data_IF_590337353115
#
_entry.id   IF_590337353115
#
_cell.length_a   1.000
_cell.length_b   1.000
_cell.length_c   1.000
_cell.angle_alpha   90.00
_cell.angle_beta   90.00
_cell.angle_gamma   90.00
#
_symmetry.space_group_name_H-M   'P 1'
#
loop_
_entity.id
_entity.type
_entity.pdbx_description
1 polymer ?
#
# COMPACT_ATOMS: atom_id res chain seq x y z
N UNK A 1 42.61 -16.86 6.20
CA UNK A 1 41.84 -16.23 7.03
C UNK A 1 40.63 -15.75 5.71
N UNK A 2 39.79 -16.72 5.81
CA UNK A 2 38.27 -16.42 6.20
C UNK A 2 37.78 -15.12 5.80
N UNK A 3 37.17 -15.54 4.30
CA UNK A 3 35.64 -15.80 4.11
C UNK A 3 34.53 -14.83 4.03
N UNK A 4 34.10 -15.22 3.16
CA UNK A 4 32.31 -14.79 3.18
C UNK A 4 32.34 -13.66 2.70
N UNK A 5 31.50 -13.09 1.80
CA UNK A 5 30.26 -14.16 1.18
C UNK A 5 29.44 -14.13 -0.06
N UNK A 6 29.05 -15.39 -0.58
CA UNK A 6 28.24 -15.55 -2.19
C UNK A 6 26.84 -14.84 -1.79
N UNK A 7 26.92 -13.80 -2.88
CA UNK A 7 25.28 -13.50 -2.95
C UNK A 7 24.41 -13.94 -4.27
N UNK A 8 23.98 -14.97 -3.60
CA UNK A 8 23.22 -15.94 -4.87
C UNK A 8 21.99 -15.03 -4.94
N UNK A 9 21.68 -14.39 -6.25
CA UNK A 9 21.26 -13.71 -6.67
C UNK A 9 20.01 -14.46 -7.53
N UNK A 10 18.79 -14.62 -6.56
CA UNK A 10 17.50 -15.50 -7.13
C UNK A 10 17.10 -14.26 -8.26
N UNK A 11 17.21 -14.85 -9.37
CA UNK A 11 16.71 -14.69 -10.83
C UNK A 11 15.12 -15.03 -11.38
N UNK A 12 14.33 -14.16 -10.40
CA UNK A 12 13.01 -14.21 -10.33
C UNK A 12 12.81 -14.26 -12.14
N UNK A 13 12.69 -15.27 -12.87
CA UNK A 13 12.19 -16.11 -14.38
C UNK A 13 10.73 -16.00 -13.61
N UNK A 14 9.97 -15.28 -13.55
CA UNK A 14 8.38 -15.72 -14.04
C UNK A 14 8.28 -16.10 -15.41
N UNK A 15 8.32 -16.87 -15.57
CA UNK A 15 8.27 -18.14 -17.11
C UNK A 15 6.72 -17.81 -17.32
N UNK A 16 5.90 -16.31 -17.07
CA UNK A 16 4.99 -16.13 -18.16
C UNK A 16 4.84 -15.86 -19.54
N UNK A 17 6.26 -16.93 -20.13
CA UNK A 17 6.10 -17.04 -21.73
C UNK A 17 4.26 -17.11 -22.42
N UNK A 18 4.73 -15.66 -23.31
CA UNK A 18 3.36 -14.96 -24.39
C UNK A 18 2.88 -16.51 -25.01
N UNK A 19 4.14 -17.30 -25.08
CA UNK A 19 3.20 -18.65 -26.00
C UNK A 19 2.75 -19.21 -25.10
N UNK A 20 2.58 -19.84 -23.91
CA UNK A 20 2.30 -20.37 -22.71
C UNK A 20 0.85 -20.17 -22.06
N UNK A 21 0.65 -18.09 -22.50
CA UNK A 21 -0.40 -17.70 -22.44
C UNK A 21 -1.34 -18.26 -23.47
N UNK A 22 -0.92 -17.89 -24.99
CA UNK A 22 -1.88 -17.59 -26.01
C UNK A 22 -2.45 -19.41 -25.91
N UNK A 23 -1.20 -20.18 -25.39
CA UNK A 23 -1.76 -22.12 -25.86
C UNK A 23 -2.84 -22.28 -24.76
N UNK A 24 -3.01 -22.03 -22.97
CA UNK A 24 -3.71 -21.68 -22.68
C UNK A 24 -5.13 -21.39 -22.64
N UNK A 25 -4.92 -20.16 -24.09
CA UNK A 25 -5.90 -19.80 -24.32
C UNK A 25 -7.03 -20.48 -25.93
N UNK A 26 -5.59 -21.01 -26.46
CA UNK A 26 -6.04 -21.87 -27.27
C UNK A 26 -7.00 -23.29 -26.52
N UNK A 27 -5.90 -23.66 -25.96
CA UNK A 27 -6.58 -24.95 -25.09
C UNK A 27 -8.23 -24.81 -24.59
N UNK A 28 -8.39 -23.60 -23.69
CA UNK A 28 -9.36 -22.93 -23.45
C UNK A 28 -10.53 -23.46 -24.91
N UNK A 29 -10.39 -22.89 -25.79
CA UNK A 29 -11.28 -22.64 -27.05
C UNK A 29 -11.16 -23.91 -27.29
N UNK A 30 -10.04 -24.56 -27.60
CA UNK A 30 -10.44 -26.08 -28.06
C UNK A 30 -11.62 -26.91 -26.69
N UNK A 31 -11.82 -26.80 -25.63
CA UNK A 31 -12.43 -27.07 -24.79
C UNK A 31 -13.83 -26.65 -24.43
N UNK A 32 -13.66 -25.31 -25.28
CA UNK A 32 -15.18 -24.89 -25.43
C UNK A 32 -15.99 -25.87 -26.37
N UNK A 33 -15.25 -25.63 -27.87
CA UNK A 33 -15.53 -26.40 -29.20
C UNK A 33 -15.42 -28.20 -28.76
N UNK A 34 -15.27 -28.51 -28.05
CA UNK A 34 -15.40 -30.01 -28.34
C UNK A 34 -16.76 -30.13 -27.17
N UNK A 35 -17.05 -29.62 -26.61
CA UNK A 35 -18.31 -29.52 -26.04
C UNK A 35 -20.33 -29.00 -26.70
N UNK A 36 -19.46 -28.14 -27.78
CA UNK A 36 -20.67 -27.99 -28.48
C UNK A 36 -20.61 -28.94 -30.09
N UNK A 37 -20.83 -30.42 -29.97
CA UNK A 37 -21.36 -31.36 -30.63
C UNK A 37 -21.47 -30.60 -32.47
N UNK A 38 -20.75 -30.85 -33.09
CA UNK A 38 -20.97 -30.17 -34.27
C UNK A 38 -20.59 -28.37 -34.89
N UNK A 39 -19.08 -28.15 -34.84
CA UNK A 39 -18.98 -27.05 -36.01
C UNK A 39 -17.45 -27.51 -36.31
N UNK A 40 -17.31 -27.23 -37.77
CA UNK A 40 -15.76 -27.32 -38.28
C UNK A 40 -14.81 -26.45 -37.61
N UNK A 41 -13.26 -27.03 -37.07
CA UNK A 41 -12.33 -26.47 -36.57
C UNK A 41 -11.48 -25.61 -38.01
N UNK A 42 -11.74 -24.44 -38.03
CA UNK A 42 -10.94 -23.83 -38.75
C UNK A 42 -9.28 -24.49 -38.65
N UNK A 43 -8.51 -24.70 -40.19
CA UNK A 43 -7.13 -24.41 -40.43
C UNK A 43 -6.27 -23.14 -39.79
N UNK A 44 -5.77 -22.99 -38.99
CA UNK A 44 -5.34 -21.70 -38.49
C UNK A 44 -3.71 -22.53 -39.27
N UNK A 45 -3.39 -21.72 -40.51
CA UNK A 45 -1.88 -22.02 -40.84
C UNK A 45 -1.05 -21.15 -40.20
N UNK A 46 -0.15 -21.48 -39.79
CA UNK A 46 1.02 -20.82 -38.72
C UNK A 46 1.99 -20.46 -40.25
N UNK A 47 2.25 -19.37 -40.56
CA UNK A 47 3.67 -18.88 -41.58
C UNK A 47 4.74 -18.96 -40.62
N UNK A 48 5.41 -19.92 -40.86
CA UNK A 48 6.78 -20.39 -40.70
C UNK A 48 7.41 -19.60 -41.18
N UNK A 49 8.07 -18.67 -40.66
CA UNK A 49 8.96 -17.76 -41.71
C UNK A 49 10.42 -18.61 -40.84
N UNK A 50 11.01 -19.65 -41.46
CA UNK A 50 12.08 -20.13 -41.51
C UNK A 50 13.45 -19.61 -41.05
N UNK A 51 13.63 -19.37 -39.77
CA UNK A 51 14.90 -19.10 -39.53
C UNK A 51 15.84 -20.73 -39.27
N UNK A 52 16.71 -20.86 -40.45
CA UNK A 52 17.31 -22.40 -39.77
C UNK A 52 18.44 -22.15 -38.63
N UNK A 53 18.52 -22.72 -37.93
CA UNK A 53 19.50 -23.71 -36.83
C UNK A 53 19.09 -24.80 -36.57
N UNK A 54 19.53 -26.26 -36.25
CA UNK A 54 19.15 -27.49 -35.79
C UNK A 54 18.97 -27.32 -34.44
N UNK A 55 17.58 -28.27 -34.40
CA UNK A 55 17.59 -28.69 -33.03
C UNK A 55 18.23 -30.31 -32.82
N UNK A 56 19.07 -30.83 -31.76
CA UNK A 56 19.09 -32.09 -31.21
C UNK A 56 17.94 -32.63 -30.50
N UNK A 57 17.78 -33.61 -31.11
CA UNK A 57 16.38 -34.79 -30.32
C UNK A 57 16.48 -35.17 -29.48
N UNK A 58 15.45 -34.40 -27.99
CA UNK A 58 15.56 -34.86 -27.09
C UNK A 58 14.03 -36.21 -27.21
N UNK A 59 14.38 -37.65 -27.64
CA UNK A 59 13.18 -38.58 -27.12
C UNK A 59 12.71 -38.58 -25.33
N UNK A 60 11.87 -38.14 -25.33
CA UNK A 60 10.95 -38.19 -24.24
C UNK A 60 10.14 -39.45 -24.58
N UNK A 61 10.86 -40.55 -23.66
CA UNK A 61 9.62 -41.79 -23.33
C UNK A 61 9.13 -41.10 -22.48
N UNK A 62 7.82 -42.23 -22.82
CA UNK A 62 6.54 -42.44 -22.23
C UNK A 62 6.51 -42.18 -20.56
N UNK A 63 6.08 -41.36 -19.81
CA UNK A 63 5.91 -41.70 -18.24
C UNK A 63 4.72 -41.47 -18.24
N UNK A 64 4.62 -42.70 -17.39
CA UNK A 64 2.98 -42.60 -16.89
C UNK A 64 1.68 -41.96 -16.27
N UNK A 65 0.48 -41.71 -16.58
CA UNK A 65 -0.29 -40.64 -16.41
C UNK A 65 -0.72 -41.10 -15.21
N UNK A 66 -0.38 -41.50 -14.04
CA UNK A 66 -0.63 -41.68 -12.52
C UNK A 66 0.20 -41.13 -11.43
N UNK A 67 0.08 -39.46 -11.73
CA UNK A 67 0.41 -39.01 -10.25
C UNK A 67 -0.03 -37.47 -10.10
N UNK A 68 -1.54 -37.62 -9.89
CA UNK A 68 -1.74 -36.47 -9.21
C UNK A 68 -0.99 -35.01 -7.89
N UNK A 69 -0.38 -34.18 -8.79
CA UNK A 69 0.61 -33.24 -8.26
C UNK A 69 -0.85 -32.55 -7.21
N UNK A 70 -1.19 -32.43 -6.29
CA UNK A 70 -1.83 -31.82 -5.48
C UNK A 70 -0.69 -30.15 -5.86
N UNK A 71 -1.03 -29.28 -6.01
CA UNK A 71 -0.76 -28.07 -6.62
C UNK A 71 -1.21 -27.23 -5.24
N UNK A 72 0.10 -27.16 -4.08
CA UNK A 72 -0.77 -26.19 -3.10
C UNK A 72 -0.96 -25.03 -3.32
N UNK A 73 -2.09 -24.26 -3.06
CA UNK A 73 -2.28 -23.18 -3.38
C UNK A 73 -1.67 -22.52 -2.85
N UNK A 74 -0.19 -21.66 -2.89
CA UNK A 74 0.33 -20.81 -2.06
C UNK A 74 -0.49 -19.37 -1.78
N UNK A 75 -1.33 -19.65 -0.92
CA UNK A 75 -1.78 -18.43 0.29
C UNK A 75 -1.68 -17.28 0.54
N UNK A 76 -1.37 -16.41 0.08
CA UNK A 76 -0.62 -15.06 0.90
C UNK A 76 -1.07 -14.63 2.12
N UNK A 77 -0.03 -15.20 3.13
CA UNK A 77 -0.37 -14.99 4.29
C UNK A 77 -0.15 -13.94 4.29
N UNK A 78 -1.87 -12.86 4.96
CA UNK A 78 -2.11 -12.06 5.65
C UNK A 78 -1.17 -12.23 6.98
N UNK A 79 -0.77 -11.21 7.78
CA UNK A 79 -0.26 -11.82 9.12
C UNK A 79 -0.74 -11.93 9.49
N UNK A 80 -0.44 -13.29 10.27
CA UNK A 80 -1.36 -13.88 11.11
C UNK A 80 -1.36 -13.58 12.63
N UNK A 81 -2.54 -12.53 12.50
CA UNK A 81 -2.92 -11.98 14.22
C UNK A 81 -3.06 -13.16 15.27
N UNK A 82 -2.00 -12.97 16.55
CA UNK A 82 -2.16 -14.05 17.26
C UNK A 82 -3.13 -14.24 17.75
N UNK A 83 -3.17 -15.39 18.08
CA UNK A 83 -4.58 -16.89 18.30
C UNK A 83 -5.55 -15.57 19.50
N UNK A 84 -6.97 -15.68 19.21
CA UNK A 84 -7.74 -15.53 20.27
C UNK A 84 -6.97 -16.18 22.09
N UNK A 85 -6.23 -16.72 21.95
CA UNK A 85 -5.64 -16.96 23.15
C UNK A 85 -4.73 -16.45 24.01
N UNK A 86 -3.87 -15.78 22.94
CA UNK A 86 -2.38 -14.67 23.17
C UNK A 86 -3.38 -13.28 23.37
N UNK A 87 -4.78 -13.21 23.30
CA UNK A 87 -5.53 -11.66 23.46
C UNK A 87 -5.26 -11.54 25.21
N UNK A 88 -5.49 -12.45 25.92
CA UNK A 88 -5.41 -12.24 27.21
C UNK A 88 -4.12 -11.58 28.10
N UNK A 89 -3.10 -11.43 27.24
CA UNK A 89 -1.80 -10.80 27.70
C UNK A 89 -1.26 -9.40 28.07
N UNK A 90 -2.33 -8.82 26.79
CA UNK A 90 -2.16 -7.41 26.83
C UNK A 90 -3.24 -6.56 27.04
N UNK A 91 -3.16 -6.35 28.33
CA UNK A 91 -4.19 -5.80 28.89
C UNK A 91 -3.52 -4.22 29.01
N UNK A 92 -3.67 -3.42 28.23
CA UNK A 92 -3.29 -1.98 27.08
C UNK A 92 -2.51 -1.61 26.60
N UNK A 93 -2.85 -0.32 25.55
CA UNK A 93 -2.05 -0.01 24.52
C UNK A 93 -1.05 -0.04 24.62
N UNK A 94 0.36 -0.27 23.99
CA UNK A 94 1.94 0.28 23.96
C UNK A 94 2.11 1.42 24.26
N UNK A 95 1.47 2.77 23.46
CA UNK A 95 1.42 4.00 24.18
C UNK A 95 0.97 4.03 25.34
N UNK A 96 0.20 3.57 26.22
CA UNK A 96 0.00 3.52 27.09
C UNK A 96 0.92 3.04 28.66
N UNK A 97 1.33 1.93 27.99
CA UNK A 97 2.74 1.58 29.04
C UNK A 97 3.81 2.87 28.87
N UNK A 98 4.12 3.13 27.90
CA UNK A 98 5.11 4.18 27.32
C UNK A 98 4.96 5.50 28.37
N UNK A 99 3.85 5.87 27.82
CA UNK A 99 3.11 7.59 28.55
C UNK A 99 3.16 7.17 30.32
N UNK A 100 2.80 6.54 30.56
CA UNK A 100 2.16 5.91 32.19
C UNK A 100 3.80 6.56 33.00
N UNK A 101 3.86 7.67 33.37
CA UNK A 101 4.88 8.25 34.46
C UNK A 101 4.48 7.66 35.45
N UNK A 102 5.10 6.93 36.42
CA UNK A 102 5.16 6.49 37.73
C UNK A 102 5.04 7.90 38.91
N UNK A 103 5.26 9.02 37.85
CA UNK A 103 5.44 10.24 39.06
C UNK A 103 3.91 11.17 38.87
N UNK A 104 2.97 10.28 38.06
CA UNK A 104 1.70 11.08 38.16
C UNK A 104 0.74 11.51 39.13
N UNK A 105 1.11 10.41 39.94
CA UNK A 105 0.19 10.15 41.08
C UNK A 105 0.64 10.54 42.37
N UNK A 106 1.65 11.85 42.23
CA UNK A 106 1.30 12.68 43.30
C UNK A 106 1.36 14.53 43.57
N UNK A 107 0.98 15.24 42.31
CA UNK A 107 0.89 16.44 42.95
C UNK A 107 -0.44 17.31 41.68
N UNK A 108 -1.70 17.01 42.12
CA UNK A 108 -3.06 17.62 41.50
C UNK A 108 -3.09 18.94 41.39
N UNK A 109 -2.25 19.65 41.44
CA UNK A 109 -3.04 21.29 41.42
C UNK A 109 -1.56 22.06 40.35
N UNK A 110 -0.71 21.81 40.06
CA UNK A 110 0.18 22.34 39.29
C UNK A 110 -0.36 22.74 37.66
N UNK A 111 -1.41 24.13 37.63
CA UNK A 111 -1.92 24.17 36.54
C UNK A 111 -0.85 23.94 35.55
N UNK A 112 -1.16 22.83 34.33
CA UNK A 112 -0.42 22.69 33.73
C UNK A 112 -0.68 23.84 32.80
N UNK A 113 0.53 24.91 32.94
CA UNK A 113 0.42 26.34 31.91
C UNK A 113 1.67 26.25 31.23
N UNK A 114 1.20 25.54 29.94
CA UNK A 114 2.04 25.66 28.06
C UNK A 114 3.03 25.85 28.57
N UNK A 115 3.60 25.12 28.80
CA UNK A 115 5.46 25.08 28.63
C UNK A 115 5.47 24.08 27.01
N UNK A 116 5.82 24.95 26.18
CA UNK A 116 5.67 24.33 24.38
C UNK A 116 6.38 23.82 24.57
N UNK A 117 6.37 22.17 23.80
CA UNK A 117 7.18 21.19 23.75
C UNK A 117 8.21 21.20 23.22
N UNK A 118 9.77 21.15 23.86
CA UNK A 118 10.89 21.62 23.26
C UNK A 118 11.53 20.59 21.93
N UNK A 119 11.04 19.18 22.08
CA UNK A 119 11.63 18.33 21.16
C UNK A 119 10.57 17.40 20.78
N UNK A 120 10.79 16.67 19.35
CA UNK A 120 9.54 15.73 19.19
C UNK A 120 9.16 14.87 20.33
N UNK A 121 10.11 13.99 21.37
CA UNK A 121 9.53 13.21 21.55
C UNK A 121 8.61 13.69 23.28
N UNK A 122 8.69 14.87 23.91
CA UNK A 122 7.96 15.58 24.44
C UNK A 122 7.09 15.83 23.98
N UNK A 123 6.71 16.82 22.75
CA UNK A 123 6.31 17.11 21.92
C UNK A 123 4.48 15.90 21.48
N UNK A 124 5.25 14.83 21.28
CA UNK A 124 4.55 13.10 21.13
C UNK A 124 3.83 12.56 22.25
N UNK A 125 4.82 12.83 23.62
CA UNK A 125 4.18 12.63 24.74
C UNK A 125 3.12 13.43 25.01
N UNK A 126 3.23 14.70 25.35
CA UNK A 126 1.52 15.48 25.08
C UNK A 126 0.67 15.62 24.77
N UNK A 127 1.20 15.72 23.33
CA UNK A 127 0.13 15.05 22.77
C UNK A 127 -0.83 13.95 22.27
N UNK A 128 -0.35 12.73 23.12
CA UNK A 128 -1.01 11.80 23.23
C UNK A 128 -1.68 11.73 24.48
N UNK A 129 -1.42 12.47 25.74
CA UNK A 129 -1.67 12.59 27.21
C UNK A 129 -2.67 13.57 26.62
N UNK A 130 -2.86 14.44 25.59
CA UNK A 130 -4.17 15.52 25.81
C UNK A 130 -5.31 14.81 24.97
N UNK A 131 -5.07 13.91 23.49
CA UNK A 131 -5.38 13.18 22.91
C UNK A 131 -6.18 11.63 22.82
N UNK A 132 -5.34 10.89 24.14
CA UNK A 132 -5.33 9.55 23.71
C UNK A 132 -7.27 9.11 24.62
N UNK A 133 -7.92 9.95 25.12
CA UNK A 133 -9.53 9.32 24.85
C UNK A 133 -10.29 9.17 23.72
N UNK A 134 -9.70 10.42 23.39
CA UNK A 134 -10.87 11.10 21.47
C UNK A 134 -9.99 9.86 20.48
N UNK A 135 -8.60 9.02 20.78
CA UNK A 135 -7.97 8.47 19.41
C UNK A 135 -8.58 7.37 20.14
N UNK A 136 -8.78 6.45 21.49
CA UNK A 136 -9.14 5.39 21.72
C UNK A 136 -10.74 5.43 21.05
N UNK A 137 -11.35 6.27 21.36
CA UNK A 137 -12.62 6.20 20.99
C UNK A 137 -13.11 6.69 19.42
N UNK A 138 -12.53 6.96 19.06
CA UNK A 138 -12.42 7.71 17.27
C UNK A 138 -12.98 6.38 16.82
N UNK A 139 -12.96 4.79 16.76
CA UNK A 139 -13.62 4.45 15.90
C UNK A 139 -14.89 3.29 17.06
N UNK A 140 -15.02 3.68 18.06
CA UNK A 140 -16.42 3.13 19.13
C UNK A 140 -17.84 2.73 18.33
N UNK A 141 -17.68 4.10 17.61
CA UNK A 141 -18.74 3.62 16.67
C UNK A 141 -18.95 2.78 15.59
N UNK A 142 -18.30 2.09 14.93
CA UNK A 142 -17.83 0.92 14.32
C UNK A 142 -18.16 -0.42 15.40
N UNK A 143 -19.36 -0.76 14.87
CA UNK A 143 -19.73 -2.20 15.46
C UNK A 143 -18.66 -3.12 15.23
N UNK A 144 -18.25 -3.79 13.81
CA UNK A 144 -17.61 -4.57 13.01
C UNK A 144 -16.07 -3.96 13.21
N UNK A 145 -15.52 -3.46 14.14
CA UNK A 145 -14.22 -2.99 13.99
C UNK A 145 -13.63 -2.83 15.78
N UNK A 146 -12.22 -3.62 16.04
CA UNK A 146 -11.92 -3.40 17.19
C UNK A 146 -10.22 -2.54 17.14
N UNK A 147 -9.95 -1.75 17.88
CA UNK A 147 -8.52 -1.78 17.66
C UNK A 147 -7.77 -2.52 18.47
N UNK A 148 -6.96 -2.95 18.40
CA UNK A 148 -5.75 -3.94 18.78
C UNK A 148 -5.22 -3.55 19.38
N UNK A 149 -4.44 -2.18 18.92
CA UNK A 149 -3.02 -1.45 19.62
C UNK A 149 -3.16 -0.12 18.99
N UNK A 150 -2.18 0.61 19.35
CA UNK A 150 -2.00 2.02 19.35
C UNK A 150 -0.51 1.93 19.76
N UNK A 151 0.59 2.21 18.63
CA UNK A 151 1.88 2.19 18.76
C UNK A 151 2.50 3.53 18.50
N UNK A 152 3.78 3.62 18.83
CA UNK A 152 4.68 4.58 17.96
C UNK A 152 4.88 4.31 16.50
N UNK A 153 4.18 5.38 16.22
CA UNK A 153 5.07 5.36 14.08
C UNK A 153 6.72 6.01 14.48
N UNK A 154 7.81 5.26 13.65
CA UNK A 154 8.88 5.51 13.86
C UNK A 154 9.16 6.22 12.53
N UNK A 155 9.22 7.62 13.13
CA UNK A 155 9.33 8.77 12.06
C UNK A 155 11.04 8.97 11.91
N UNK A 156 11.31 9.26 10.33
CA UNK A 156 13.03 9.80 10.45
C UNK A 156 12.95 10.93 11.34
N UNK A 157 14.22 11.10 11.58
CA UNK A 157 14.41 12.63 12.94
C UNK A 157 14.42 13.71 11.43
N UNK A 158 15.10 13.70 10.52
CA UNK A 158 14.88 14.97 9.52
C UNK A 158 13.42 15.51 9.43
N UNK A 159 12.18 14.64 9.35
CA UNK A 159 11.22 14.94 9.68
C UNK A 159 10.61 15.42 10.72
N UNK A 160 11.08 14.80 11.77
CA UNK A 160 10.45 15.46 13.05
C UNK A 160 10.80 16.68 13.10
N UNK A 161 12.19 16.64 13.02
CA UNK A 161 13.02 18.43 13.23
C UNK A 161 12.21 19.15 11.93
N UNK A 162 11.89 18.97 10.44
CA UNK A 162 11.52 20.09 9.78
C UNK A 162 9.62 20.23 10.03
N UNK A 163 8.74 19.28 11.15
CA UNK A 163 7.81 19.41 11.69
C UNK A 163 7.94 20.97 12.91
N UNK A 164 9.16 19.90 13.44
CA UNK A 164 9.69 21.09 15.04
C UNK A 164 9.57 21.88 14.55
N UNK A 165 10.60 22.28 14.08
CA UNK A 165 10.55 23.65 13.43
C UNK A 165 9.63 25.14 12.94
N UNK A 166 8.54 24.14 12.03
CA UNK A 166 7.75 24.93 11.51
C UNK A 166 6.62 25.24 13.04
N UNK A 167 6.37 24.00 13.37
CA UNK A 167 5.29 24.04 14.83
C UNK A 167 6.08 25.32 15.79
N UNK A 168 7.61 25.19 16.05
CA UNK A 168 8.41 26.15 16.87
C UNK A 168 7.82 27.92 16.34
N UNK A 169 8.08 27.92 15.05
CA UNK A 169 8.16 29.40 13.91
C UNK A 169 6.63 29.99 14.33
N UNK A 170 5.69 29.12 13.99
CA UNK A 170 4.01 29.72 14.31
C UNK A 170 3.33 29.34 16.00
N UNK A 171 3.72 30.39 16.60
CA UNK A 171 3.20 30.12 17.94
C UNK A 171 1.88 30.47 18.26
N UNK A 172 0.76 30.57 16.87
CA UNK A 172 -0.65 30.85 16.61
C UNK A 172 -1.36 29.62 16.52
N UNK A 173 0.14 27.90 16.06
CA UNK A 173 -0.73 26.99 15.64
C UNK A 173 -0.42 25.81 16.32
N UNK A 174 -2.07 25.42 16.78
CA UNK A 174 -2.63 24.59 17.74
C UNK A 174 -2.32 23.00 16.92
N UNK A 175 -1.83 22.08 17.37
CA UNK A 175 -1.83 20.90 16.77
C UNK A 175 -2.92 20.45 16.52
N UNK A 176 -3.68 19.85 15.60
CA UNK A 176 -4.75 19.11 15.37
C UNK A 176 -4.95 17.94 15.34
N UNK A 177 -5.52 17.37 16.32
CA UNK A 177 -5.58 15.38 15.90
C UNK A 177 -5.92 15.36 14.56
N UNK A 178 -5.93 14.64 13.69
CA UNK A 178 -6.23 14.05 12.56
C UNK A 178 -5.96 13.11 12.37
N UNK A 179 -6.69 12.25 11.21
CA UNK A 179 -6.36 10.82 10.91
C UNK A 179 -6.17 10.76 9.31
N UNK A 180 -5.66 9.30 9.09
CA UNK A 180 -4.91 9.30 7.81
C UNK A 180 -4.88 8.18 7.01
N UNK A 181 -5.67 7.47 6.57
CA UNK A 181 -5.84 6.51 5.80
C UNK A 181 -5.34 6.45 4.40
N UNK A 182 -4.72 5.43 4.02
CA UNK A 182 -3.54 4.89 3.19
C UNK A 182 -3.42 3.41 2.74
N UNK A 183 -2.97 3.21 1.77
CA UNK A 183 -2.23 1.81 1.73
C UNK A 183 -0.97 1.77 2.38
N UNK A 184 -0.67 0.20 2.62
CA UNK A 184 0.74 -0.05 3.32
C UNK A 184 1.84 0.31 2.77
N UNK A 185 1.60 0.19 0.95
CA UNK A 185 3.28 0.96 0.46
C UNK A 185 3.25 2.10 0.73
N UNK A 186 2.46 3.51 1.08
CA UNK A 186 2.57 4.55 1.57
C UNK A 186 3.20 4.68 3.24
N UNK A 187 2.28 4.03 3.78
CA UNK A 187 2.58 4.09 4.99
C UNK A 187 3.76 4.15 5.56
N UNK A 188 4.75 3.02 4.79
CA UNK A 188 6.32 2.89 4.48
C UNK A 188 6.67 4.08 3.97
N UNK A 189 6.22 4.87 3.03
CA UNK A 189 7.15 5.77 2.43
C UNK A 189 7.12 7.31 3.45
N UNK A 190 5.56 7.59 4.20
CA UNK A 190 5.47 8.07 4.59
C UNK A 190 6.53 8.66 6.31
N UNK A 191 6.31 6.65 6.64
CA UNK A 191 7.11 6.87 8.06
C UNK A 191 8.74 7.34 7.41
N UNK A 192 9.12 7.01 6.27
CA UNK A 192 10.71 7.34 5.90
C UNK A 192 10.82 9.00 5.09
N UNK A 193 9.71 9.34 4.26
CA UNK A 193 9.99 10.85 4.25
C UNK A 193 9.05 11.86 4.37
N UNK A 194 8.37 11.42 5.43
CA UNK A 194 7.35 12.35 5.58
C UNK A 194 6.18 12.37 4.36
N UNK A 195 4.59 13.10 4.66
CA UNK A 195 4.00 12.87 4.13
C UNK A 195 4.69 13.58 2.06
N UNK A 196 3.76 13.32 1.50
CA UNK A 196 4.47 13.96 0.00
C UNK A 196 3.10 14.64 -0.84
N UNK A 197 2.89 16.02 -1.15
CA UNK A 197 2.37 16.61 -1.88
C UNK A 197 2.36 15.84 -3.65
N UNK A 198 1.69 15.35 -4.53
CA UNK A 198 1.51 15.10 -5.29
C UNK A 198 2.33 16.20 -6.36
N UNK A 199 2.77 15.73 -7.87
CA UNK A 199 3.73 16.43 -8.45
C UNK A 199 4.58 17.48 -8.07
N UNK A 200 5.30 17.26 -7.03
CA UNK A 200 6.00 18.61 -6.44
C UNK A 200 7.15 17.57 -5.95
N UNK A 201 8.36 18.10 -5.92
CA UNK A 201 9.48 17.50 -5.10
C UNK A 201 9.40 17.76 -3.54
N UNK A 202 9.97 17.37 -2.92
CA UNK A 202 10.36 17.51 -1.26
C UNK A 202 10.73 17.95 -1.41
N UNK A 203 10.57 19.54 -0.37
CA UNK A 203 11.35 20.26 -0.01
C UNK A 203 13.29 20.07 0.41
N UNK A 204 12.85 20.02 2.02
CA UNK A 204 13.94 19.39 2.67
C UNK A 204 14.82 17.87 2.25
N UNK A 205 14.50 16.97 1.37
CA UNK A 205 14.53 16.03 1.43
C UNK A 205 14.56 15.42 -0.28
N UNK A 206 15.79 15.84 -0.84
CA UNK A 206 15.61 15.29 -2.40
C UNK A 206 15.72 13.94 -2.28
N UNK A 207 15.58 13.01 -1.46
CA UNK A 207 15.94 11.39 -1.80
C UNK A 207 13.91 10.88 -1.80
N UNK A 208 13.09 11.78 -1.74
CA UNK A 208 12.19 11.72 -1.64
C UNK A 208 11.73 11.36 -2.89
N UNK A 209 10.56 10.54 -3.17
CA UNK A 209 10.04 10.03 -4.65
C UNK A 209 9.05 11.58 -4.76
N UNK A 210 9.06 11.76 -6.33
CA UNK A 210 7.96 12.67 -6.51
C UNK A 210 6.49 11.68 -7.28
N UNK A 211 5.79 12.19 -6.48
CA UNK A 211 4.53 10.79 -6.49
C UNK A 211 3.23 11.74 -7.22
N UNK A 212 2.69 10.98 -8.56
CA UNK A 212 1.77 11.25 -9.13
C UNK A 212 0.77 11.17 -8.38
N UNK A 213 -0.42 12.50 -9.28
CA UNK A 213 -2.03 12.44 -8.14
C UNK A 213 -2.89 11.10 -8.84
N UNK A 214 -3.01 10.40 -7.40
CA UNK A 214 -3.39 8.65 -7.52
C UNK A 214 -5.33 9.26 -7.37
N UNK A 215 -5.58 10.33 -6.54
CA UNK A 215 -7.14 10.22 -5.93
C UNK A 215 -7.53 12.48 -6.24
N UNK A 216 -8.63 12.27 -6.49
CA UNK A 216 -9.28 13.59 -7.33
C UNK A 216 -8.81 14.47 -6.31
N UNK A 217 -8.14 15.97 -6.91
CA UNK A 217 -7.94 17.16 -6.76
C UNK A 217 -8.86 18.26 -5.96
N UNK A 218 -10.00 17.62 -5.62
CA UNK A 218 -11.43 18.00 -5.20
C UNK A 218 -11.48 19.54 -4.94
N UNK A 219 -10.88 19.65 -3.52
CA UNK A 219 -10.10 21.31 -2.94
C UNK A 219 -8.93 21.02 -2.67
N UNK A 220 -8.03 21.29 -4.32
CA UNK A 220 -7.20 21.25 -4.85
C UNK A 220 -5.76 20.31 -4.15
N UNK A 221 -4.49 20.46 -4.93
CA UNK A 221 -3.76 19.62 -4.44
C UNK A 221 -2.95 20.04 -2.97
N UNK A 222 -2.70 18.93 -2.29
CA UNK A 222 -2.11 19.06 -0.76
C UNK A 222 -2.35 17.59 -0.31
N UNK A 223 -2.11 17.68 0.73
CA UNK A 223 -1.97 16.51 2.61
C UNK A 223 -3.37 16.60 2.32
N UNK A 224 -4.40 15.14 2.25
CA UNK A 224 -5.79 15.24 2.28
C UNK A 224 -5.81 14.43 3.93
N UNK A 225 -6.19 14.97 5.03
CA UNK A 225 -6.74 13.96 6.28
C UNK A 225 -7.62 14.71 6.59
N UNK A 226 -8.12 13.97 7.58
CA UNK A 226 -9.90 14.03 8.47
C UNK A 226 -9.68 14.22 9.47
N UNK A 227 -10.85 14.98 10.62
CA UNK A 227 -10.65 15.16 11.58
C UNK A 227 -11.53 13.59 12.60
N UNK A 228 -11.93 12.88 11.70
CA UNK A 228 -12.82 11.70 11.91
C UNK A 228 -11.98 10.49 11.32
N UNK A 229 -11.60 9.16 12.52
CA UNK A 229 -11.17 8.31 12.28
C UNK A 229 -12.11 7.51 10.94
N UNK A 230 -13.46 7.36 10.83
CA UNK A 230 -14.32 7.17 10.48
C UNK A 230 -13.90 7.31 8.80
N UNK A 231 -14.33 8.28 8.29
CA UNK A 231 -13.93 8.69 7.29
C UNK A 231 -12.54 8.54 6.68
N UNK A 232 -11.80 8.78 7.39
CA UNK A 232 -9.91 7.97 7.04
C UNK A 232 -10.24 6.06 6.74
N UNK A 233 -11.00 5.71 7.75
CA UNK A 233 -10.64 4.47 7.21
C UNK A 233 -11.24 3.75 5.96
N UNK A 234 -11.70 4.49 5.44
CA UNK A 234 -12.56 4.27 4.12
C UNK A 234 -10.92 4.34 2.78
N UNK A 235 -10.12 4.87 3.65
CA UNK A 235 -8.88 5.15 2.76
C UNK A 235 -8.00 3.85 2.76
N UNK A 236 -8.26 3.05 4.11
CA UNK A 236 -7.16 2.13 4.26
C UNK A 236 -7.10 0.50 3.55
N UNK A 237 -7.81 0.69 2.44
CA UNK A 237 -8.30 -0.69 1.85
C UNK A 237 -6.84 -2.13 1.76
N UNK A 238 -5.79 -1.54 2.00
CA UNK A 238 -5.09 -2.70 2.09
C UNK A 238 -4.09 -2.62 3.10
N UNK A 239 -4.49 -1.95 4.18
CA UNK A 239 -3.56 -2.24 5.31
C UNK A 239 -5.11 -2.15 6.48
N UNK A 240 -4.55 -2.70 7.75
CA UNK A 240 -5.21 -2.63 9.00
C UNK A 240 -4.32 -1.51 10.29
N UNK A 241 -3.84 -0.68 9.44
CA UNK A 241 -2.97 0.19 10.39
C UNK A 241 -3.86 1.58 9.62
N UNK A 242 -4.24 2.82 10.63
CA UNK A 242 -4.75 3.54 10.58
C UNK A 242 -3.64 5.12 10.97
N UNK A 243 -3.25 6.22 10.50
CA UNK A 243 -2.55 6.98 10.72
C UNK A 243 -3.32 8.12 11.88
N UNK A 244 -2.52 8.29 12.77
CA UNK A 244 -2.71 9.08 13.84
C UNK A 244 -1.84 10.38 13.71
N UNK A 245 -1.90 11.69 13.28
CA UNK A 245 -1.12 12.69 13.53
C UNK A 245 -1.41 13.88 14.07
N UNK A 246 -0.45 14.87 14.08
CA UNK A 246 -0.64 16.05 14.11
C UNK A 246 -0.42 16.62 13.51
N UNK A 247 -2.05 17.74 12.57
CA UNK A 247 -1.64 18.98 11.81
C UNK A 247 -1.50 20.37 12.42
N UNK A 248 -0.89 21.26 11.15
CA UNK A 248 -0.99 22.45 11.80
C UNK A 248 -1.24 23.26 10.25
N UNK A 249 -2.84 23.02 10.21
CA UNK A 249 -3.19 24.24 9.20
C UNK A 249 -3.29 25.65 9.63
N UNK A 250 -3.15 26.11 8.44
CA UNK A 250 -3.10 27.57 8.03
C UNK A 250 -4.59 27.94 8.40
N UNK A 251 -4.34 29.26 9.44
CA UNK A 251 -5.97 29.92 9.57
C UNK A 251 -6.13 31.34 9.11
N UNK A 252 -6.93 32.20 8.46
CA UNK A 252 -7.59 33.09 8.43
C UNK A 252 -7.30 34.40 9.42
N UNK A 253 -7.91 35.34 9.05
CA UNK A 253 -7.60 36.30 10.00
C UNK A 253 -8.39 36.75 10.28
N UNK A 254 -9.81 35.47 10.38
CA UNK A 254 -10.66 35.17 11.39
C UNK A 254 -10.89 34.06 11.93
N UNK A 255 -9.62 33.35 12.78
CA UNK A 255 -8.91 32.23 12.99
C UNK A 255 -9.55 30.78 12.46
N UNK A 256 -10.23 31.12 11.41
CA UNK A 256 -10.89 29.64 10.77
C UNK A 256 -9.55 28.96 10.07
N UNK A 257 -9.60 27.66 9.68
CA UNK A 257 -8.86 26.94 8.86
C UNK A 257 -9.19 26.98 7.33
N UNK A 258 -8.52 27.68 6.67
CA UNK A 258 -8.05 27.92 5.56
C UNK A 258 -8.70 26.87 4.15
N UNK A 259 -8.54 25.43 4.59
CA UNK A 259 -8.56 24.29 3.67
C UNK A 259 -9.25 23.42 4.40
N UNK A 260 -10.16 23.55 5.11
CA UNK A 260 -11.28 22.55 5.61
C UNK A 260 -12.33 23.14 4.75
N UNK A 261 -13.07 21.49 4.68
CA UNK A 261 -14.35 20.85 3.64
C UNK A 261 -14.59 20.01 4.85
N UNK A 262 -15.88 20.45 5.34
CA UNK A 262 -16.29 19.23 6.68
C UNK A 262 -15.75 18.66 7.23
N UNK A 263 -15.39 17.47 7.58
CA UNK A 263 -14.21 16.72 8.24
C UNK A 263 -12.75 16.41 7.47
N UNK A 264 -12.96 17.28 6.76
CA UNK A 264 -11.62 16.81 5.35
C UNK A 264 -10.74 17.95 5.87
N UNK A 265 -9.37 17.88 6.11
CA UNK A 265 -8.02 19.18 5.75
C UNK A 265 -7.32 18.99 4.88
N UNK A 266 -6.75 19.84 4.19
CA UNK A 266 -6.00 19.89 3.10
C UNK A 266 -4.63 20.78 3.39
N UNK A 267 -3.55 19.97 3.32
CA UNK A 267 -2.19 20.87 4.04
C UNK A 267 -1.81 21.01 2.89
N UNK A 268 -0.73 22.39 2.47
CA UNK A 268 -0.31 22.61 1.65
C UNK A 268 0.83 22.42 1.44
N UNK A 269 1.23 21.83 2.75
CA UNK A 269 3.25 21.27 3.02
C UNK A 269 3.58 20.78 3.87
N UNK A 270 4.43 19.76 3.26
CA UNK A 270 4.78 18.58 3.77
C UNK A 270 4.88 18.71 5.52
N UNK A 271 5.97 19.55 5.88
CA UNK A 271 5.63 20.04 7.42
C UNK A 271 4.61 20.50 7.74
N UNK A 272 3.64 20.03 7.35
CA UNK A 272 1.93 20.97 8.14
C UNK A 272 1.30 19.31 8.68
N UNK A 273 2.11 18.26 8.99
CA UNK A 273 1.41 17.30 9.22
C UNK A 273 2.62 15.86 9.49
N UNK A 274 2.34 15.68 10.43
CA UNK A 274 3.32 14.60 10.85
C UNK A 274 2.80 13.32 11.67
N UNK A 275 2.76 11.87 11.19
CA UNK A 275 2.10 10.94 11.60
C UNK A 275 2.94 10.46 13.18
N UNK A 276 2.05 10.58 14.33
CA UNK A 276 2.29 10.47 15.42
C UNK A 276 2.31 8.81 16.47
N UNK A 277 1.38 8.04 15.50
CA UNK A 277 0.86 6.88 16.28
C UNK A 277 0.03 6.26 14.87
N UNK A 278 0.72 4.77 14.93
CA UNK A 278 -0.52 3.61 14.16
C UNK A 278 -1.32 3.24 14.97
N UNK A 279 -2.80 3.06 14.79
CA UNK A 279 -3.76 2.45 15.03
C UNK A 279 -3.82 1.33 14.23
N UNK A 280 -3.88 0.14 14.68
CA UNK A 280 -3.64 -1.38 13.96
C UNK A 280 -4.99 -1.58 14.78
N UNK A 281 -5.97 -2.20 13.99
CA UNK A 281 -7.64 -2.66 13.42
C UNK A 281 -7.29 -3.65 13.19
N UNK A 282 -8.64 -4.65 13.81
CA UNK A 282 -9.02 -5.49 13.54
C UNK A 282 -10.69 -5.30 12.88
N UNK A 283 -10.82 -6.48 11.95
CA UNK A 283 -12.47 -6.64 11.68
C UNK A 283 -13.23 -7.41 12.30
N UNK A 284 -14.39 -7.60 13.51
CA UNK A 284 -14.52 -8.78 13.31
C UNK A 284 -15.69 -9.42 13.12
N UNK A 285 -16.36 -8.71 11.68
CA UNK A 285 -17.10 -9.93 11.11
C UNK A 285 -15.89 -10.92 10.46
N UNK A 286 -16.65 -12.48 10.68
CA UNK A 286 -16.28 -13.51 10.21
C UNK A 286 -17.03 -13.07 8.39
N UNK A 287 -17.34 -12.83 7.90
CA UNK A 287 -18.44 -12.88 6.71
C UNK A 287 -17.54 -12.50 5.85
N UNK A 288 -16.36 -12.83 5.19
CA UNK A 288 -15.84 -12.70 3.85
C UNK A 288 -15.74 -11.56 3.14
N UNK A 289 -15.80 -10.50 3.81
CA UNK A 289 -16.16 -9.03 3.37
C UNK A 289 -14.83 -8.21 3.79
N UNK A 290 -13.55 -8.65 3.25
CA UNK A 290 -12.54 -7.47 2.93
C UNK A 290 -13.03 -7.10 1.44
N UNK A 291 -14.48 -7.02 0.87
CA UNK A 291 -14.20 -5.78 0.23
C UNK A 291 -14.69 -5.25 -0.09
N UNK A 292 -13.46 -4.36 -0.19
CA UNK A 292 -13.31 -2.79 0.31
C UNK A 292 -14.95 -1.83 -0.10
N UNK A 293 -15.15 -0.78 0.66
CA UNK A 293 -16.11 -0.21 0.68
C UNK A 293 -17.02 -0.06 -0.78
N UNK A 294 -15.90 0.56 -2.14
CA UNK A 294 -16.01 0.54 -3.43
C UNK A 294 -16.40 -0.60 -3.83
N UNK A 295 -16.70 -1.97 -3.38
CA UNK A 295 -17.16 -3.15 -4.06
C UNK A 295 -18.47 -3.35 -3.65
N UNK A 296 -19.08 -1.74 -2.93
CA UNK A 296 -20.72 -1.76 -3.51
C UNK A 296 -20.76 -1.71 -4.93
N UNK A 297 -20.34 -2.68 -6.21
CA UNK A 297 -20.16 -2.66 -7.28
C UNK A 297 -22.21 -3.04 -7.02
N UNK A 298 -23.10 -2.02 -7.50
CA UNK A 298 -24.29 -2.85 -8.22
C UNK A 298 -24.91 -4.15 -8.18
N UNK A 299 -25.69 -4.65 -6.95
CA UNK A 299 -25.71 -6.03 -6.92
C UNK A 299 -25.81 -6.68 -8.33
N UNK A 300 -25.48 -7.17 -9.08
CA UNK A 300 -25.85 -7.99 -10.23
C UNK A 300 -26.50 -9.23 -9.11
N UNK A 301 -28.06 -9.05 -9.51
CA UNK A 301 -28.79 -10.21 -8.46
C UNK A 301 -28.64 -11.18 -9.14
N UNK A 302 -27.69 -11.85 -9.06
CA UNK A 302 -27.40 -13.46 -10.22
C UNK A 302 -28.44 -13.87 -8.66
N UNK A 303 -29.58 -14.39 -9.08
CA UNK A 303 -29.94 -15.34 -7.71
C UNK A 303 -29.41 -16.59 -8.14
N UNK A 304 -28.66 -17.04 -7.06
CA UNK A 304 -27.74 -18.09 -7.03
C UNK A 304 -28.55 -19.07 -5.64
N UNK A 305 -29.85 -19.07 -6.25
CA UNK A 305 -30.75 -19.97 -5.39
C UNK A 305 -31.14 -21.41 -6.25
N UNK A 306 -30.49 -21.43 -7.75
CA UNK A 306 -30.66 -22.33 -8.96
C UNK A 306 -29.31 -22.48 -9.05
N UNK A 307 -28.99 -24.23 -8.16
CA UNK A 307 -28.23 -24.94 -9.00
C UNK A 307 -26.89 -24.78 -8.65
N UNK A 308 -25.94 -25.48 -6.99
CA UNK A 308 -24.89 -25.45 -6.70
C UNK A 308 -23.94 -26.03 -8.35
N UNK A 309 -24.36 -26.97 -8.91
CA UNK A 309 -23.60 -28.02 -9.79
C UNK A 309 -24.24 -26.88 -11.14
N UNK A 310 -24.17 -26.02 -11.51
CA UNK A 310 -24.50 -25.14 -12.68
C UNK A 310 -23.17 -24.52 -12.92
N UNK A 311 -22.37 -24.86 -14.46
CA UNK A 311 -21.09 -24.72 -14.80
C UNK A 311 -21.07 -22.78 -15.03
N UNK A 312 -20.40 -22.31 -14.11
CA UNK A 312 -20.13 -20.60 -14.44
C UNK A 312 -20.39 -20.51 -16.10
N UNK A 313 -21.16 -20.13 -16.64
CA UNK A 313 -21.14 -19.33 -17.75
C UNK A 313 -20.82 -17.93 -18.00
N UNK A 314 -19.38 -17.54 -18.54
CA UNK A 314 -18.74 -16.64 -18.91
C UNK A 314 -19.30 -16.13 -20.03
N UNK A 315 -19.61 -14.95 -20.63
CA UNK A 315 -20.01 -14.58 -21.79
C UNK A 315 -18.74 -14.60 -22.09
N UNK A 316 -18.57 -15.01 -24.11
CA UNK A 316 -17.35 -15.11 -24.45
C UNK A 316 -16.79 -13.72 -24.75
N UNK A 317 -17.58 -12.42 -24.80
CA UNK A 317 -17.80 -11.11 -24.65
C UNK A 317 -16.59 -10.69 -23.75
N UNK A 318 -17.18 -11.07 -22.61
CA UNK A 318 -16.30 -10.48 -21.29
C UNK A 318 -14.90 -11.17 -21.06
N UNK A 319 -14.98 -12.65 -21.09
CA UNK A 319 -13.90 -13.26 -20.76
C UNK A 319 -12.80 -12.88 -21.89
N UNK A 320 -13.20 -12.59 -23.50
CA UNK A 320 -12.54 -11.58 -24.31
C UNK A 320 -11.98 -10.12 -23.58
N UNK A 321 -13.15 -9.34 -23.37
CA UNK A 321 -12.37 -8.44 -22.43
C UNK A 321 -11.50 -8.19 -21.30
N UNK A 322 -11.78 -9.35 -20.68
CA UNK A 322 -10.12 -9.58 -19.39
C UNK A 322 -9.17 -10.00 -20.04
N UNK A 323 -9.44 -10.95 -21.04
CA UNK A 323 -8.27 -11.17 -22.00
C UNK A 323 -7.20 -10.41 -22.12
N UNK A 324 -7.56 -9.65 -23.19
CA UNK A 324 -6.99 -8.65 -23.66
C UNK A 324 -6.74 -7.61 -22.84
N UNK A 325 -7.03 -7.13 -21.43
CA UNK A 325 -6.80 -6.19 -20.36
C UNK A 325 -5.32 -6.75 -19.75
N UNK A 326 -5.97 -7.71 -19.47
CA UNK A 326 -4.26 -8.75 -19.39
C UNK A 326 -3.28 -8.72 -20.00
N UNK A 327 -3.50 -8.95 -21.46
CA UNK A 327 -2.19 -8.96 -22.48
C UNK A 327 -1.72 -7.24 -22.32
N UNK A 328 -2.42 -6.77 -22.63
CA UNK A 328 -2.59 -5.19 -22.75
C UNK A 328 -1.45 -4.68 -21.26
N UNK A 329 -1.85 -4.65 -19.76
CA UNK A 329 -1.12 -4.89 -18.96
C UNK A 329 0.62 -6.01 -18.97
N UNK A 330 0.26 -6.72 -19.25
CA UNK A 330 1.65 -7.80 -19.37
C UNK A 330 2.72 -6.77 -20.43
N UNK A 331 1.80 -6.56 -21.55
CA UNK A 331 2.46 -5.21 -22.44
C UNK A 331 3.40 -4.39 -22.00
N UNK A 332 2.66 -3.32 -20.85
CA UNK A 332 2.59 -2.08 -20.43
C UNK A 332 3.85 -2.35 -19.72
N UNK A 333 3.93 -3.41 -18.60
CA UNK A 333 4.89 -3.94 -17.79
C UNK A 333 6.03 -4.25 -18.52
N UNK A 334 6.09 -5.14 -19.72
CA UNK A 334 7.19 -5.35 -20.54
C UNK A 334 7.94 -4.14 -21.20
N UNK A 335 7.43 -3.07 -21.96
CA UNK A 335 7.58 -1.73 -21.92
C UNK A 335 8.48 -1.22 -21.05
N UNK A 336 7.28 -0.74 -19.85
CA UNK A 336 8.23 -0.31 -18.43
C UNK A 336 9.24 -0.64 -18.37
N UNK A 337 9.77 -2.35 -18.37
CA UNK A 337 10.67 -3.03 -18.37
C UNK A 337 11.79 -2.76 -18.98
N UNK A 338 11.64 -2.81 -20.47
CA UNK A 338 12.59 -2.24 -21.29
C UNK A 338 13.13 -0.76 -21.19
N UNK A 339 12.49 0.63 -20.95
CA UNK A 339 12.50 1.66 -20.38
C UNK A 339 13.80 1.76 -19.07
N UNK A 340 13.70 0.41 -18.14
CA UNK A 340 14.23 1.27 -17.21
C UNK A 340 15.79 -0.03 -17.63
N UNK A 341 16.02 -0.83 -18.54
CA UNK A 341 17.24 -1.83 -18.78
C UNK A 341 17.92 -0.28 -19.82
N UNK A 342 16.80 0.12 -20.88
CA UNK A 342 17.93 1.31 -21.45
C UNK A 342 18.03 2.38 -20.20
N UNK A 343 17.62 2.45 -19.49
CA UNK A 343 17.84 3.66 -18.68
C UNK A 343 19.35 3.49 -17.64
N UNK A 344 19.56 1.79 -17.46
CA UNK A 344 20.58 1.13 -16.63
C UNK A 344 21.51 1.14 -17.65
N UNK A 345 21.65 1.04 -18.88
CA UNK A 345 22.46 0.40 -20.43
C UNK A 345 23.44 2.12 -20.71
N UNK A 346 22.66 3.05 -20.69
CA UNK A 346 23.08 4.53 -20.89
C UNK A 346 23.92 4.69 -19.62
N UNK A 347 23.35 4.95 -18.35
CA UNK A 347 24.06 5.17 -16.81
C UNK A 347 25.38 4.30 -17.21
N UNK A 348 25.41 2.95 -17.30
CA UNK A 348 26.50 2.39 -17.65
C UNK A 348 27.66 3.46 -18.66
N UNK A 349 27.02 3.45 -19.87
CA UNK A 349 27.98 4.03 -20.97
C UNK A 349 28.58 5.08 -20.77
N UNK A 350 27.63 6.41 -19.87
CA UNK A 350 28.35 7.57 -19.42
C UNK A 350 29.19 7.19 -18.33
N UNK A 351 29.46 6.37 -17.11
CA UNK A 351 30.03 6.33 -16.55
C UNK A 351 31.56 5.40 -16.74
N UNK A 352 31.58 4.66 -18.27
CA UNK A 352 32.61 4.02 -18.39
C UNK A 352 33.01 5.41 -19.20
N UNK A 353 32.54 6.44 -19.98
CA UNK A 353 33.00 7.50 -20.49
C UNK A 353 34.10 8.55 -19.55
N UNK A 354 33.54 8.66 -18.36
CA UNK A 354 33.78 9.86 -17.31
C UNK A 354 35.68 8.86 -16.63
N UNK A 355 35.33 7.49 -16.64
CA UNK A 355 37.02 6.96 -16.10
C UNK A 355 37.48 6.77 -17.51
N UNK A 356 37.41 7.66 -18.36
CA UNK A 356 38.84 7.21 -19.50
C UNK A 356 39.18 8.71 -19.75
N UNK A 357 38.64 9.69 -18.90
CA UNK A 357 39.13 10.68 -19.46
C UNK A 357 39.48 11.58 -17.77
N UNK A 358 40.40 10.55 -17.19
CA UNK A 358 41.21 10.81 -16.07
C UNK A 358 42.73 10.41 -16.49
N UNK A 359 43.67 12.27 -17.17
CA UNK A 359 44.62 12.08 -17.47
C UNK A 359 45.74 11.56 -16.72
N UNK A 360 46.84 10.23 -17.30
CA UNK A 360 48.15 9.68 -16.41
C UNK A 360 48.39 11.18 -16.20
N UNK A 361 48.77 11.43 -14.76
CA UNK A 361 49.31 12.28 -14.07
C UNK A 361 49.77 11.47 -12.77
#
# INVERSE_FOLDING_TARGET
MASDNFYDGFDYNSSQDDVEIEYQIYLFEIRQCSKAKKLRIPSYRFSRKTSKSQHPLIKINNIDNKRTVEVEQKIFRYTRYPSKQAKNIIKGFECDKQFQTKSDCAQPNVSLQTVRPHDFTTFRRHFYRTNHQQIKSSLKHQTNIEIINIRLAPINQSIQNDFMKRFNENTSYYPHLVYHGTKLTNIKSILRYGFLIPNQPHPTNTKAPIIATQNGSAYGAGIYCSETADYSLSYTNTTNTLLVCAALPKRNGAGSIERSHGNILVLSHVSEIIPLFLIDIQYLSESNLNKPWFNQQYPLKMNIKDDANKPLIISRKYLRKVLNYMKDEVRKNRRYRGRRNNQHKIRREDEYQVRVFEPFS
#
